data_IF_050523351775
#
_entry.id   IF_050523351775
#
_cell.length_a   1.000
_cell.length_b   1.000
_cell.length_c   1.000
_cell.angle_alpha   90.00
_cell.angle_beta   90.00
_cell.angle_gamma   90.00
#
_symmetry.space_group_name_H-M   'P 1'
#
loop_
_entity.id
_entity.type
_entity.pdbx_description
1 polymer ?
#
# COMPACT_ATOMS: atom_id res chain seq x y z
N UNK A 1 24.66 -13.66 -2.78
CA UNK A 1 25.17 -12.48 -2.92
C UNK A 1 24.03 -11.44 -1.96
N UNK A 2 24.35 -10.57 -0.32
CA UNK A 2 23.34 -10.21 0.11
C UNK A 2 23.04 -8.79 -0.70
N UNK A 3 21.58 -9.31 -1.00
CA UNK A 3 21.32 -7.94 -1.11
C UNK A 3 21.73 -5.93 -0.47
N UNK A 4 22.81 -5.28 -1.08
CA UNK A 4 23.13 -4.28 -1.02
C UNK A 4 21.77 -3.25 0.14
N UNK A 5 21.31 -3.33 0.72
CA UNK A 5 20.02 -2.52 1.22
C UNK A 5 20.23 -0.84 0.85
N UNK A 6 21.36 -0.53 0.33
CA UNK A 6 21.50 0.74 -0.39
C UNK A 6 20.94 0.89 -1.80
N UNK A 7 20.67 -0.40 -2.43
CA UNK A 7 20.17 -0.41 -4.14
C UNK A 7 18.74 -0.71 -3.48
N UNK A 8 17.95 -1.73 -2.76
CA UNK A 8 17.05 -1.55 -2.37
C UNK A 8 15.96 -0.44 -1.99
N UNK A 9 16.84 0.95 -1.20
CA UNK A 9 16.39 1.78 -1.04
C UNK A 9 16.31 2.72 -2.30
N UNK A 10 16.89 2.63 -3.09
CA UNK A 10 17.09 3.45 -4.33
C UNK A 10 15.98 3.23 -4.81
N UNK A 11 15.63 1.54 -5.09
CA UNK A 11 14.72 1.03 -5.88
C UNK A 11 13.42 1.53 -5.48
N UNK A 12 13.15 1.32 -4.29
CA UNK A 12 11.49 1.91 -3.41
C UNK A 12 11.57 3.21 -3.56
N UNK A 13 12.78 3.89 -3.21
CA UNK A 13 12.50 5.35 -3.52
C UNK A 13 11.85 5.94 -4.95
N UNK A 14 12.43 5.31 -5.98
CA UNK A 14 11.88 5.28 -7.57
C UNK A 14 10.39 5.07 -7.36
N UNK A 15 10.29 3.92 -7.04
CA UNK A 15 8.61 3.51 -7.02
C UNK A 15 7.91 3.97 -6.49
N UNK A 16 7.96 5.21 -5.22
CA UNK A 16 7.03 5.73 -4.58
C UNK A 16 6.90 7.22 -5.41
N UNK A 17 8.01 7.50 -5.68
CA UNK A 17 8.51 8.72 -6.77
C UNK A 17 7.41 8.37 -8.05
N UNK A 18 7.09 7.20 -8.69
CA UNK A 18 6.50 6.86 -10.28
C UNK A 18 4.97 6.98 -9.14
N UNK A 19 4.62 6.04 -8.10
CA UNK A 19 3.20 6.46 -7.31
C UNK A 19 2.69 7.75 -7.40
N UNK A 20 3.43 8.14 -6.63
CA UNK A 20 2.89 9.95 -6.33
C UNK A 20 2.60 10.47 -7.36
N UNK A 21 2.97 10.31 -8.53
CA UNK A 21 2.96 11.27 -10.10
C UNK A 21 2.01 10.23 -10.93
N UNK A 22 1.56 8.96 -10.56
CA UNK A 22 0.70 7.87 -11.26
C UNK A 22 -0.52 8.22 -10.92
N UNK A 23 -0.28 8.28 -9.44
CA UNK A 23 -1.52 7.82 -8.83
C UNK A 23 -2.43 8.77 -8.21
N UNK A 24 -4.12 9.00 -8.33
CA UNK A 24 -4.32 10.01 -7.79
C UNK A 24 -4.60 9.81 -5.78
N UNK A 25 -4.72 11.32 -5.85
CA UNK A 25 -4.51 11.21 -4.24
C UNK A 25 -5.64 10.98 -3.39
N UNK A 26 -6.40 10.54 -3.54
CA UNK A 26 -8.00 9.87 -2.99
C UNK A 26 -7.32 8.03 -3.04
N UNK A 27 -6.66 7.01 -3.82
CA UNK A 27 -6.84 6.06 -3.97
C UNK A 27 -5.45 6.11 -2.86
N UNK A 28 -3.85 6.83 -2.52
CA UNK A 28 -3.17 7.15 -1.91
C UNK A 28 -3.64 6.60 -0.21
N UNK A 29 -4.99 7.65 0.08
CA UNK A 29 -5.22 8.25 1.29
C UNK A 29 -6.14 6.96 1.36
N UNK A 30 -6.84 6.23 0.55
CA UNK A 30 -7.89 5.02 1.45
C UNK A 30 -6.63 4.09 1.37
N UNK A 31 -5.51 4.08 0.84
CA UNK A 31 -4.70 2.31 1.30
C UNK A 31 -3.91 3.41 2.29
N UNK A 32 -3.39 4.46 2.25
CA UNK A 32 -2.81 4.61 3.79
C UNK A 32 -4.15 4.53 5.22
N UNK A 33 -5.17 5.02 4.82
CA UNK A 33 -6.01 4.53 5.87
C UNK A 33 -6.33 3.52 6.28
N UNK A 34 -6.26 2.44 5.08
CA UNK A 34 -7.04 0.88 5.31
C UNK A 34 -5.94 0.10 6.06
N UNK A 35 -4.69 0.71 5.83
CA UNK A 35 -3.48 -0.06 6.65
C UNK A 35 -3.41 0.84 7.93
N UNK A 36 -3.71 2.06 8.01
CA UNK A 36 -4.07 2.36 9.61
C UNK A 36 -5.14 1.80 9.97
N UNK A 37 -5.95 1.35 9.72
CA UNK A 37 -7.51 0.89 10.64
C UNK A 37 -7.08 -0.30 10.98
N UNK A 38 -6.06 -1.15 9.39
CA UNK A 38 -5.67 -2.71 10.28
C UNK A 38 -4.93 -2.61 11.05
N UNK A 39 -3.57 -1.83 11.38
CA UNK A 39 -2.92 -1.71 12.39
C UNK A 39 -3.60 -1.32 13.27
N UNK A 40 -4.57 -0.23 13.68
CA UNK A 40 -5.08 -0.13 14.60
C UNK A 40 -5.93 -1.34 15.32
N UNK A 41 -6.60 -2.33 14.29
CA UNK A 41 -7.70 -3.25 14.76
C UNK A 41 -6.50 -4.40 15.40
N UNK A 42 -5.01 -4.83 15.03
CA UNK A 42 -3.98 -5.49 15.47
C UNK A 42 -3.36 -4.99 16.67
N UNK A 43 -3.20 -3.99 17.04
CA UNK A 43 -3.01 -3.00 18.21
C UNK A 43 -3.87 -3.37 19.56
N UNK A 44 -5.23 -3.36 18.77
CA UNK A 44 -6.63 -3.63 19.86
C UNK A 44 -6.23 -5.05 20.26
N UNK A 45 -6.26 -6.08 19.20
CA UNK A 45 -5.95 -7.78 19.47
C UNK A 45 -4.86 -7.99 20.84
N UNK A 46 -3.48 -7.09 20.86
CA UNK A 46 -2.42 -7.02 21.82
C UNK A 46 -2.92 -6.25 22.90
N UNK A 47 -3.75 -5.19 22.91
CA UNK A 47 -3.96 -4.46 24.07
C UNK A 47 -5.24 -4.70 25.00
N UNK A 48 -6.14 -6.36 24.82
CA UNK A 48 -7.36 -6.39 25.51
C UNK A 48 -8.14 -5.67 25.57
N UNK A 49 -8.01 -4.70 24.33
CA UNK A 49 -9.08 -3.49 24.59
C UNK A 49 -10.11 -3.96 23.75
N UNK A 50 -11.48 -4.05 24.00
CA UNK A 50 -12.99 -4.53 23.41
C UNK A 50 -13.68 -3.42 22.54
N UNK A 51 -12.94 -2.57 22.04
CA UNK A 51 -13.64 -1.45 21.58
C UNK A 51 -14.17 -1.47 19.75
N UNK A 52 -13.47 -2.96 19.40
CA UNK A 52 -14.30 -2.88 18.26
C UNK A 52 -15.43 -4.12 18.25
N UNK A 53 -15.38 -5.00 19.65
CA UNK A 53 -16.51 -6.28 19.79
C UNK A 53 -16.27 -7.26 18.61
N UNK A 54 -17.84 -7.42 18.19
CA UNK A 54 -18.16 -8.81 17.04
C UNK A 54 -18.43 -7.68 15.46
N UNK A 55 -17.93 -6.27 15.73
CA UNK A 55 -17.79 -5.63 14.29
C UNK A 55 -16.22 -5.82 13.57
N UNK A 56 -15.31 -6.34 14.36
CA UNK A 56 -13.83 -6.17 14.33
C UNK A 56 -13.76 -6.92 12.80
N UNK A 57 -14.52 -8.08 12.98
CA UNK A 57 -14.07 -9.04 11.47
C UNK A 57 -14.65 -8.80 10.00
N UNK A 58 -15.76 -7.54 10.28
CA UNK A 58 -16.28 -6.88 9.29
C UNK A 58 -15.43 -5.74 9.12
N UNK A 59 -15.03 -5.09 9.91
CA UNK A 59 -14.06 -3.88 9.73
C UNK A 59 -12.69 -4.11 9.27
N UNK A 60 -12.09 -5.87 9.58
CA UNK A 60 -10.87 -6.38 8.96
C UNK A 60 -10.82 -6.75 7.15
N UNK A 61 -12.29 -7.02 6.94
CA UNK A 61 -12.85 -7.97 5.94
C UNK A 61 -12.95 -6.73 4.74
N UNK A 62 -13.50 -5.41 4.91
CA UNK A 62 -13.58 -3.92 3.69
C UNK A 62 -12.24 -3.34 4.30
N UNK A 63 -11.38 -3.56 5.17
CA UNK A 63 -10.22 -2.57 4.98
C UNK A 63 -9.46 -3.62 4.14
N UNK A 64 -9.52 -4.95 3.97
CA UNK A 64 -8.67 -5.88 2.96
C UNK A 64 -9.21 -5.74 1.78
N UNK A 65 -9.91 -5.49 1.40
CA UNK A 65 -10.90 -5.14 -0.15
C UNK A 65 -10.31 -3.74 -0.63
N UNK A 66 -10.05 -2.83 0.18
CA UNK A 66 -10.27 -1.79 -0.02
C UNK A 66 -8.53 -1.68 -0.17
N UNK A 67 -7.73 -2.08 0.40
CA UNK A 67 -6.31 -2.12 0.83
C UNK A 67 -5.69 -3.09 -0.91
N UNK A 68 -6.62 -4.23 -0.95
CA UNK A 68 -6.18 -4.95 -1.94
C UNK A 68 -6.44 -4.31 -3.47
N UNK A 69 -7.91 -3.27 -3.66
CA UNK A 69 -8.17 -2.86 -4.91
C UNK A 69 -7.04 -1.24 -4.92
N UNK A 70 -6.73 -0.44 -4.25
CA UNK A 70 -6.24 0.29 -4.01
C UNK A 70 -4.52 -0.23 -4.08
N UNK A 71 -4.05 -1.06 -3.66
CA UNK A 71 -2.89 -1.56 -3.98
C UNK A 71 -2.97 -2.03 -5.37
N UNK A 72 -3.75 -2.86 -6.11
CA UNK A 72 -4.03 -3.08 -7.48
C UNK A 72 -3.85 -1.93 -8.13
N UNK A 73 -4.64 -0.62 -8.19
CA UNK A 73 -4.59 0.08 -9.04
C UNK A 73 -2.91 1.30 -9.14
N UNK A 74 -2.25 0.91 -7.49
CA UNK A 74 -1.15 1.79 -7.48
C UNK A 74 0.00 0.83 -8.29
N UNK A 75 -0.03 -0.38 -8.08
CA UNK A 75 0.90 -1.55 -8.56
C UNK A 75 0.72 -1.09 -10.60
N UNK A 76 -0.47 -1.36 -10.67
CA UNK A 76 -0.73 -1.28 -12.10
C UNK A 76 -0.69 -0.40 -12.66
N UNK A 77 -0.36 1.13 -12.33
CA UNK A 77 0.09 2.68 -12.55
C UNK A 77 1.34 2.59 -12.77
N UNK A 78 2.28 2.23 -12.04
CA UNK A 78 3.27 2.00 -11.48
C UNK A 78 4.29 1.09 -12.52
N UNK A 79 3.67 0.40 -12.46
CA UNK A 79 4.13 -0.93 -13.87
C UNK A 79 4.11 -0.46 -14.71
N UNK A 80 2.86 -0.18 -15.37
CA UNK A 80 2.57 0.41 -16.91
C UNK A 80 3.47 1.86 -16.91
N UNK A 81 3.64 2.50 -15.95
CA UNK A 81 4.91 3.74 -16.30
C UNK A 81 5.94 3.40 -16.06
N UNK A 82 6.46 2.27 -15.55
CA UNK A 82 7.92 1.78 -15.42
C UNK A 82 8.12 1.09 -17.10
N UNK A 83 7.45 0.41 -17.61
CA UNK A 83 7.26 -0.11 -18.47
C UNK A 83 7.23 0.92 -19.72
N UNK A 84 6.67 2.29 -20.10
CA UNK A 84 6.80 2.92 -20.59
C UNK A 84 8.35 3.53 -20.69
N UNK A 85 9.20 3.81 -19.05
CA UNK A 85 10.02 4.50 -19.33
C UNK A 85 11.18 3.78 -19.92
N UNK A 86 11.34 2.34 -19.92
CA UNK A 86 12.06 1.59 -20.35
C UNK A 86 11.77 0.91 -21.89
N UNK A 87 10.89 1.27 -22.46
CA UNK A 87 10.39 1.43 -23.68
C UNK A 87 11.02 2.61 -24.39
N UNK A 88 11.54 3.80 -23.81
CA UNK A 88 11.59 5.15 -24.46
C UNK A 88 12.94 5.03 -24.52
N UNK A 89 13.76 4.18 -23.82
CA UNK A 89 15.26 4.09 -23.43
C UNK A 89 15.86 2.77 -24.51
N UNK A 90 15.19 2.61 -25.61
CA UNK A 90 15.98 1.62 -26.34
C UNK A 90 15.22 2.78 -27.93
#
# INVERSE_FOLDING_TARGET
MKPDAARALGAVRRFCQIADKTTPRWVRILFASSVGALLLVRNDQFGQSTILGNLKDYYIAVNIVVLAGTAYIIGTRVYREYGHRRGTQR
#
